data_IF_263524909804
#
_entry.id   IF_263524909804
#
_cell.length_a   1.000
_cell.length_b   1.000
_cell.length_c   1.000
_cell.angle_alpha   90.00
_cell.angle_beta   90.00
_cell.angle_gamma   90.00
#
_symmetry.space_group_name_H-M   'P 1'
#
loop_
_entity.id
_entity.type
_entity.pdbx_description
1 polymer ?
#
# COMPACT_ATOMS: atom_id res chain seq x y z
N UNK A 1 18.94 4.61 15.71
CA UNK A 1 18.45 5.19 14.23
C UNK A 1 17.39 5.48 15.15
N UNK A 2 16.35 6.42 14.12
CA UNK A 2 15.02 6.70 14.36
C UNK A 2 14.40 6.12 12.70
N UNK A 3 13.51 5.64 13.26
CA UNK A 3 13.22 4.64 11.68
C UNK A 3 12.11 5.82 11.17
N UNK A 4 12.14 5.76 9.88
CA UNK A 4 10.81 6.81 9.53
C UNK A 4 10.00 6.02 8.90
N UNK A 5 8.82 5.86 9.50
CA UNK A 5 7.31 5.38 9.08
C UNK A 5 6.51 6.37 7.64
N UNK A 6 6.62 5.54 6.94
CA UNK A 6 5.95 5.65 5.69
C UNK A 6 4.25 4.91 5.11
N UNK A 7 3.58 6.09 5.48
CA UNK A 7 1.68 5.16 5.07
C UNK A 7 2.11 5.63 3.47
N UNK A 8 1.18 3.96 2.59
CA UNK A 8 1.49 4.33 1.45
C UNK A 8 -0.27 3.74 1.10
N UNK A 9 -0.82 4.39 0.56
CA UNK A 9 -2.76 4.36 0.02
C UNK A 9 -2.80 4.37 -1.53
N UNK A 10 -3.99 3.11 -2.21
CA UNK A 10 -4.25 3.93 -3.34
C UNK A 10 -5.04 5.09 -3.30
N UNK A 11 -5.90 5.21 -2.52
CA UNK A 11 -6.82 5.94 -2.58
C UNK A 11 -7.14 6.84 -1.55
N UNK A 12 -7.65 7.82 -1.04
CA UNK A 12 -7.77 9.02 -0.30
C UNK A 12 -9.29 8.35 0.80
N UNK A 13 -9.91 7.43 -0.24
CA UNK A 13 -10.95 7.00 0.56
C UNK A 13 -10.42 5.78 1.70
N UNK A 14 -9.40 5.37 1.80
CA UNK A 14 -8.90 4.20 2.36
C UNK A 14 -8.31 4.42 3.64
N UNK A 15 -8.08 6.06 3.79
CA UNK A 15 -8.15 6.53 5.04
C UNK A 15 -9.16 6.70 5.58
N UNK A 16 -9.76 5.84 6.27
CA UNK A 16 -11.45 6.20 6.98
C UNK A 16 -11.24 7.12 7.93
N UNK A 17 -12.18 8.00 7.46
CA UNK A 17 -12.78 9.17 8.08
C UNK A 17 -11.30 9.76 8.78
N UNK A 18 -9.96 10.12 7.83
CA UNK A 18 -8.78 10.81 7.80
C UNK A 18 -8.08 10.34 9.58
N UNK A 19 -8.71 8.86 9.73
CA UNK A 19 -8.21 8.25 11.63
C UNK A 19 -6.48 8.47 11.48
N UNK A 20 -5.94 8.15 10.45
CA UNK A 20 -4.37 8.05 10.10
C UNK A 20 -3.72 9.54 9.99
N UNK A 21 -4.63 10.56 10.42
CA UNK A 21 -3.32 11.44 10.35
C UNK A 21 -3.26 12.23 11.64
N UNK A 22 -3.91 11.46 12.56
CA UNK A 22 -4.22 11.88 14.20
C UNK A 22 -2.73 11.33 14.70
N UNK A 23 -1.76 10.06 13.77
CA UNK A 23 -0.70 9.63 14.38
C UNK A 23 0.87 10.76 13.58
N UNK A 24 0.49 12.22 12.63
CA UNK A 24 1.70 12.60 12.45
C UNK A 24 2.43 12.16 11.68
N UNK A 25 1.93 10.81 10.83
CA UNK A 25 2.80 10.12 9.77
C UNK A 25 2.92 10.59 8.54
N UNK A 26 3.95 10.96 7.66
CA UNK A 26 3.46 10.88 6.07
C UNK A 26 2.50 9.94 5.79
N UNK A 27 1.82 10.55 4.81
CA UNK A 27 0.68 9.87 3.87
C UNK A 27 0.69 9.80 2.52
N UNK A 28 0.89 8.80 1.69
CA UNK A 28 0.60 9.67 -0.03
C UNK A 28 0.13 8.52 -0.22
N UNK A 29 -0.77 8.77 -1.60
CA UNK A 29 -1.38 8.42 -2.26
C UNK A 29 -1.05 8.38 -3.34
N UNK A 30 -1.10 7.05 -3.73
CA UNK A 30 -0.64 6.37 -5.29
C UNK A 30 -1.33 6.13 -6.67
N UNK A 31 -3.07 6.84 -6.09
CA UNK A 31 -3.70 5.71 -7.21
C UNK A 31 -3.71 4.37 -7.39
N UNK A 32 -4.59 4.14 -8.02
CA UNK A 32 -4.75 2.71 -8.69
C UNK A 32 -3.91 1.81 -9.40
N UNK A 33 -3.24 0.88 -9.06
CA UNK A 33 -2.62 -0.38 -10.25
C UNK A 33 -0.87 0.13 -9.56
N UNK A 34 -0.78 -1.12 -10.01
CA UNK A 34 0.73 -1.30 -9.55
C UNK A 34 1.94 -0.55 -10.26
N UNK A 35 1.79 0.13 -11.40
CA UNK A 35 2.36 1.25 -12.21
C UNK A 35 2.54 2.59 -11.57
N UNK A 36 1.41 2.89 -10.95
CA UNK A 36 1.36 3.87 -9.72
C UNK A 36 1.27 3.85 -8.82
N UNK A 37 1.66 2.41 -8.23
CA UNK A 37 2.31 2.03 -6.74
C UNK A 37 3.88 2.94 -7.46
N UNK A 38 4.21 2.02 -8.07
CA UNK A 38 5.90 1.73 -7.91
C UNK A 38 6.41 3.17 -8.68
N UNK A 39 5.52 3.61 -9.52
CA UNK A 39 6.43 5.39 -9.92
C UNK A 39 6.40 5.99 -9.16
N UNK A 40 5.21 6.41 -8.30
CA UNK A 40 5.75 7.46 -6.85
C UNK A 40 6.39 7.41 -6.12
N UNK A 41 5.78 5.48 -5.41
CA UNK A 41 7.10 5.04 -4.54
C UNK A 41 8.56 4.79 -4.85
N UNK A 42 8.89 4.98 -5.82
CA UNK A 42 10.34 5.34 -6.53
C UNK A 42 11.12 6.53 -6.37
N UNK A 43 10.31 7.16 -7.17
CA UNK A 43 10.03 8.57 -7.35
C UNK A 43 10.40 9.01 -5.31
N UNK A 44 9.87 9.33 -3.98
CA UNK A 44 9.74 9.68 -2.98
C UNK A 44 10.99 8.34 -2.77
N UNK A 45 11.43 6.96 -2.65
CA UNK A 45 12.15 6.39 -2.38
C UNK A 45 13.78 6.79 -2.10
N UNK A 46 13.71 7.19 -4.03
CA UNK A 46 15.01 7.41 -5.07
C UNK A 46 15.47 8.71 -4.18
N UNK A 47 14.88 9.56 -3.58
CA UNK A 47 15.07 10.57 -2.94
C UNK A 47 15.74 10.96 -1.41
N UNK A 48 15.60 9.47 -0.56
CA UNK A 48 16.01 9.55 0.64
C UNK A 48 16.83 9.17 0.72
N UNK A 49 17.84 9.24 2.06
CA UNK A 49 18.47 9.00 2.37
C UNK A 49 18.37 7.92 3.42
N UNK A 50 17.28 8.13 4.18
CA UNK A 50 16.77 7.27 5.29
C UNK A 50 16.63 6.29 5.39
N UNK A 51 16.63 5.30 6.34
CA UNK A 51 16.06 4.10 6.20
C UNK A 51 14.74 4.28 7.01
N UNK A 52 14.00 3.99 5.47
CA UNK A 52 12.22 4.12 5.44
C UNK A 52 11.55 2.69 5.93
N UNK A 53 10.58 2.63 6.68
CA UNK A 53 9.84 1.37 6.78
C UNK A 53 8.57 2.38 6.34
N UNK A 54 8.23 1.29 4.67
CA UNK A 54 6.87 1.85 3.89
C UNK A 54 5.76 0.86 4.62
N UNK A 55 4.40 1.09 5.42
CA UNK A 55 3.71 0.25 5.60
C UNK A 55 2.39 0.66 4.03
N UNK A 56 2.14 -0.30 3.42
CA UNK A 56 1.01 -0.77 2.50
C UNK A 56 -0.08 -0.88 3.18
N UNK A 57 -1.11 -0.21 3.22
CA UNK A 57 -2.87 0.36 3.63
C UNK A 57 -3.58 0.05 2.63
N UNK A 58 -4.70 -0.86 2.40
CA UNK A 58 -5.44 -0.63 1.12
C UNK A 58 -6.58 -1.84 1.79
N UNK A 59 -7.74 -1.59 0.73
CA UNK A 59 -8.67 -3.02 0.52
C UNK A 59 -7.81 -3.43 -0.60
N UNK A 60 -7.76 -4.69 -0.13
CA UNK A 60 -7.81 -6.11 -0.74
C UNK A 60 -8.89 -7.41 -1.42
N UNK A 61 -9.32 -7.48 -2.43
CA UNK A 61 -10.13 -8.49 -2.52
C UNK A 61 -9.89 -9.75 -2.21
N UNK A 62 -9.86 -11.00 -1.33
CA UNK A 62 -9.69 -12.22 -0.62
C UNK A 62 -10.04 -13.18 -1.74
N UNK A 63 -9.34 -14.04 -1.62
CA UNK A 63 -9.69 -15.27 -3.04
C UNK A 63 -9.72 -15.89 -2.26
N UNK A 64 -9.38 -16.43 -0.91
CA UNK A 64 -9.73 -17.44 0.18
C UNK A 64 -11.42 -17.38 0.86
N UNK A 65 -11.60 -16.02 0.95
CA UNK A 65 -13.19 -15.92 1.88
C UNK A 65 -14.14 -15.10 0.57
N UNK A 66 -15.85 -15.76 0.74
CA UNK A 66 -16.53 -15.64 -0.06
C UNK A 66 -17.09 -14.13 -0.51
N UNK A 67 -16.97 -13.39 -1.18
CA UNK A 67 -17.26 -11.71 -1.33
C UNK A 67 -18.26 -11.55 -0.43
N UNK A 68 -19.19 -12.37 0.03
CA UNK A 68 -19.99 -11.88 1.40
C UNK A 68 -19.92 -12.00 2.62
N UNK A 69 -18.62 -12.18 2.75
CA UNK A 69 -17.93 -12.34 4.80
C UNK A 69 -17.34 -10.67 4.94
N UNK A 70 -18.24 -9.58 4.99
CA UNK A 70 -17.48 -8.06 5.58
C UNK A 70 -16.16 -8.42 6.74
N UNK A 71 -15.44 -7.21 6.73
CA UNK A 71 -14.98 -7.28 7.99
C UNK A 71 -13.61 -8.08 7.78
N UNK A 72 -12.83 -8.98 7.13
CA UNK A 72 -11.73 -9.16 7.46
C UNK A 72 -10.81 -9.04 6.07
N UNK A 73 -9.82 -8.26 6.98
CA UNK A 73 -8.52 -7.76 6.94
C UNK A 73 -7.24 -9.15 6.40
N UNK A 74 -7.38 -9.66 4.72
CA UNK A 74 -5.68 -10.13 5.15
C UNK A 74 -4.38 -9.50 4.90
N UNK A 75 -3.79 -9.71 5.88
CA UNK A 75 -2.42 -9.79 5.66
C UNK A 75 -1.87 -10.38 4.93
N UNK A 76 -0.87 -9.56 3.82
CA UNK A 76 -0.51 -10.01 2.64
C UNK A 76 1.02 -10.90 2.98
N UNK A 77 0.99 -12.00 2.90
CA UNK A 77 2.16 -12.21 3.10
C UNK A 77 3.19 -12.99 2.26
N UNK A 78 2.21 -12.74 0.88
CA UNK A 78 3.58 -12.74 -0.21
C UNK A 78 2.76 -11.60 -1.20
N UNK A 79 3.10 -11.15 -2.25
CA UNK A 79 2.76 -9.95 -3.67
C UNK A 79 3.18 -10.90 -4.81
N UNK A 80 2.25 -11.64 -5.42
CA UNK A 80 2.73 -12.55 -6.60
C UNK A 80 2.34 -11.29 -7.80
N UNK A 81 3.46 -10.94 -8.69
CA UNK A 81 3.21 -10.19 -9.43
C UNK A 81 3.29 -11.06 -10.76
N UNK A 82 1.65 -11.84 -10.74
CA UNK A 82 1.63 -13.05 -11.71
C UNK A 82 1.28 -12.50 -13.12
N UNK A 83 1.40 -11.87 -14.08
CA UNK A 83 1.11 -10.85 -15.07
C UNK A 83 2.61 -10.82 -16.17
N UNK A 84 3.61 -11.39 -16.03
CA UNK A 84 4.56 -11.39 -17.35
C UNK A 84 5.36 -12.65 -17.54
N UNK A 85 4.54 -14.06 -17.44
CA UNK A 85 5.17 -15.14 -17.23
C UNK A 85 4.26 -15.70 -18.25
N UNK A 86 2.91 -15.57 -18.56
CA UNK A 86 2.60 -16.48 -19.43
C UNK A 86 1.77 -15.73 -20.39
N UNK A 87 2.50 -14.97 -21.19
CA UNK A 87 2.58 -14.12 -22.71
C UNK A 87 4.09 -14.36 -23.45
N UNK A 88 3.79 -15.55 -23.43
CA UNK A 88 5.01 -16.27 -24.40
C UNK A 88 4.25 -17.42 -25.41
#
# INVERSE_FOLDING_TARGET
>A
MKKNILLVMALPQENVGNLLDQFGLPIIYTGVGKINAAIKLGEILSTTNEHTIVINLGSAGSHKYPRHTPNRQPCNTRDEARDLLHRR
#
